data_IF_125353339496
#
_entry.id   IF_125353339496
#
_cell.length_a   1.000
_cell.length_b   1.000
_cell.length_c   1.000
_cell.angle_alpha   90.00
_cell.angle_beta   90.00
_cell.angle_gamma   90.00
#
_symmetry.space_group_name_H-M   'P 1'
#
loop_
_entity.id
_entity.type
_entity.pdbx_description
1 polymer ?
#
# COMPACT_ATOMS: atom_id res chain seq x y z
N UNK A 1 48.89 -21.25 21.78
CA UNK A 1 47.97 -20.08 21.96
C UNK A 1 47.18 -19.86 21.05
N UNK A 2 45.79 -19.87 21.12
CA UNK A 2 45.10 -20.20 19.86
C UNK A 2 44.52 -18.50 20.13
N UNK A 3 45.20 -17.77 18.77
CA UNK A 3 44.35 -16.63 18.82
C UNK A 3 43.13 -16.65 18.02
N UNK A 4 41.94 -17.05 18.79
CA UNK A 4 40.71 -16.24 18.41
C UNK A 4 41.06 -15.01 17.07
N UNK A 5 40.98 -15.05 16.35
CA UNK A 5 41.06 -14.19 15.06
C UNK A 5 39.74 -13.33 15.23
N UNK A 6 39.32 -12.04 15.49
CA UNK A 6 38.08 -11.16 15.80
C UNK A 6 37.64 -11.15 14.07
N UNK A 7 36.08 -11.58 14.01
CA UNK A 7 35.65 -11.63 12.54
C UNK A 7 35.08 -10.01 12.19
N UNK A 8 35.89 -9.14 12.29
CA UNK A 8 35.72 -7.66 11.73
C UNK A 8 34.94 -7.73 10.57
N UNK A 9 33.92 -7.23 10.32
CA UNK A 9 33.02 -6.69 9.30
C UNK A 9 32.60 -5.68 9.15
N UNK A 10 33.24 -5.02 7.92
CA UNK A 10 33.55 -3.38 7.45
C UNK A 10 31.80 -3.27 7.39
N UNK A 11 31.57 -2.13 8.11
CA UNK A 11 29.68 -1.98 7.39
C UNK A 11 29.67 -1.47 5.97
N UNK A 12 28.96 -2.16 5.08
CA UNK A 12 28.46 -1.80 3.86
C UNK A 12 27.39 -0.94 3.95
N UNK A 13 26.73 -0.36 2.79
CA UNK A 13 25.76 0.42 2.35
C UNK A 13 24.63 0.34 3.07
N UNK A 14 24.31 -1.08 2.97
CA UNK A 14 23.06 -1.71 3.78
C UNK A 14 22.88 -1.75 5.16
N UNK A 15 24.16 -2.03 6.01
CA UNK A 15 24.21 -1.53 7.28
C UNK A 15 23.99 -0.28 7.60
N UNK A 16 24.35 0.48 6.99
CA UNK A 16 23.40 2.52 7.11
C UNK A 16 22.16 2.13 7.10
N UNK A 17 21.45 1.96 5.77
CA UNK A 17 20.32 2.04 5.19
C UNK A 17 19.36 1.18 6.13
N UNK A 18 19.79 -0.26 7.01
CA UNK A 18 18.95 -0.76 8.08
C UNK A 18 19.28 -0.39 9.60
N UNK A 19 19.72 1.04 9.78
CA UNK A 19 19.61 2.09 10.40
C UNK A 19 18.75 3.15 10.40
N UNK A 20 17.86 2.98 9.90
CA UNK A 20 16.48 3.81 9.43
C UNK A 20 15.67 3.40 9.71
N UNK A 21 15.24 3.19 11.05
CA UNK A 21 14.71 2.30 12.00
C UNK A 21 13.00 2.61 11.30
N UNK A 22 12.60 3.69 10.99
CA UNK A 22 11.36 4.26 10.49
C UNK A 22 11.42 3.43 9.00
N UNK A 23 12.07 3.80 8.14
CA UNK A 23 11.96 3.20 6.80
C UNK A 23 11.92 1.50 6.95
N UNK A 24 12.96 0.86 7.82
CA UNK A 24 12.95 -0.41 7.88
C UNK A 24 11.83 -1.26 8.69
N UNK A 25 10.90 -0.72 9.24
CA UNK A 25 9.96 -0.58 10.26
C UNK A 25 8.53 -0.80 9.39
N UNK A 26 8.29 -0.04 8.24
CA UNK A 26 7.67 0.11 6.84
C UNK A 26 7.74 -0.87 6.18
N UNK A 27 6.21 -2.01 5.86
CA UNK A 27 6.29 -3.10 5.49
C UNK A 27 6.76 -2.75 3.54
N UNK A 28 6.64 -1.65 3.12
CA UNK A 28 6.89 -1.45 2.26
C UNK A 28 8.03 -0.95 1.66
N UNK A 29 8.99 -0.16 3.01
CA UNK A 29 9.64 0.30 3.09
C UNK A 29 10.22 2.03 2.54
N UNK A 30 8.92 2.46 3.06
CA UNK A 30 8.48 4.12 2.55
C UNK A 30 9.74 4.59 3.21
N UNK A 31 10.40 5.90 2.23
CA UNK A 31 11.28 6.93 3.02
C UNK A 31 10.43 7.55 3.86
N UNK A 32 9.80 7.70 5.15
CA UNK A 32 9.70 8.78 6.23
C UNK A 32 10.46 9.77 5.73
N UNK A 33 11.77 9.72 5.99
CA UNK A 33 12.96 10.88 6.32
C UNK A 33 12.57 11.96 5.09
N UNK A 34 12.80 11.21 4.06
CA UNK A 34 12.34 12.52 2.51
C UNK A 34 11.24 12.86 2.66
N UNK A 35 10.30 12.29 2.75
CA UNK A 35 8.97 13.20 2.77
C UNK A 35 8.66 14.05 3.76
N UNK A 36 9.08 13.93 4.88
CA UNK A 36 9.24 14.44 5.90
C UNK A 36 10.19 15.88 6.39
N UNK A 37 11.38 15.82 5.36
CA UNK A 37 12.21 17.03 5.03
C UNK A 37 11.38 17.71 3.94
N UNK A 38 10.96 17.11 3.01
CA UNK A 38 10.04 17.58 1.92
C UNK A 38 9.10 18.67 2.07
N UNK A 39 8.09 17.87 3.27
CA UNK A 39 7.21 18.66 3.87
C UNK A 39 7.71 20.31 5.13
N UNK A 40 8.74 19.62 5.51
CA UNK A 40 9.75 21.21 6.20
C UNK A 40 10.36 22.34 5.26
N UNK A 41 10.08 21.82 4.05
CA UNK A 41 11.07 22.69 3.46
C UNK A 41 9.60 23.20 2.15
N UNK A 42 8.31 22.98 2.50
CA UNK A 42 7.25 23.34 1.72
C UNK A 42 7.27 22.51 0.16
N UNK A 43 7.87 21.61 -0.24
CA UNK A 43 7.71 20.56 -1.11
C UNK A 43 6.93 19.82 -1.10
N UNK A 44 6.10 19.91 -1.08
CA UNK A 44 4.44 19.10 -0.78
C UNK A 44 4.52 17.94 -1.85
N UNK A 45 4.65 18.68 -3.19
CA UNK A 45 4.53 17.58 -4.24
C UNK A 45 5.59 16.66 -4.04
N UNK A 46 6.61 17.01 -4.03
CA UNK A 46 7.62 15.92 -3.44
C UNK A 46 7.43 14.76 -2.51
N UNK A 47 7.33 15.27 -1.67
CA UNK A 47 6.74 14.51 -0.09
C UNK A 47 6.11 13.32 -0.31
N UNK A 48 4.75 13.90 -1.53
CA UNK A 48 3.66 13.00 -1.36
C UNK A 48 4.57 11.90 -2.67
N UNK A 49 5.32 12.44 -4.06
CA UNK A 49 5.85 11.37 -4.74
C UNK A 49 6.77 10.44 -3.72
N UNK A 50 7.38 10.92 -2.96
CA UNK A 50 8.18 10.14 -2.44
C UNK A 50 7.33 9.32 -1.60
N UNK A 51 6.40 9.60 -0.66
CA UNK A 51 5.75 8.47 0.07
C UNK A 51 4.70 7.40 -1.00
N UNK A 52 4.63 8.01 -2.13
CA UNK A 52 3.63 6.96 -2.80
C UNK A 52 4.50 5.99 -3.78
N UNK A 53 5.97 6.22 -3.88
CA UNK A 53 6.98 5.51 -4.62
C UNK A 53 6.93 3.64 -4.59
N UNK A 54 6.93 3.28 -2.92
CA UNK A 54 6.77 2.26 -3.07
C UNK A 54 5.44 1.50 -3.08
N UNK A 55 4.53 2.27 -2.91
CA UNK A 55 3.39 1.78 -2.13
C UNK A 55 1.89 2.87 -3.33
N UNK A 56 1.06 2.36 -4.11
CA UNK A 56 -0.11 2.78 -4.77
C UNK A 56 -1.65 3.37 -4.01
N UNK A 57 -1.03 3.12 -2.83
CA UNK A 57 -2.25 3.44 -1.80
C UNK A 57 -1.84 4.62 -0.77
N UNK A 58 -0.95 5.26 -0.79
CA UNK A 58 0.11 6.27 -0.19
C UNK A 58 -1.33 7.32 0.81
N UNK A 59 -2.57 7.68 0.09
CA UNK A 59 -3.70 8.43 0.72
C UNK A 59 -4.10 7.56 1.83
N UNK A 60 -4.27 6.03 1.13
CA UNK A 60 -5.12 4.96 1.98
C UNK A 60 -4.70 4.67 3.67
N UNK A 61 -3.25 4.83 3.26
CA UNK A 61 -2.43 4.45 4.40
C UNK A 61 -1.89 5.29 5.39
N UNK A 62 -2.08 6.64 5.05
CA UNK A 62 -2.27 8.26 5.42
C UNK A 62 -3.13 7.78 6.66
N UNK A 63 -4.58 7.52 6.61
CA UNK A 63 -5.19 7.33 6.93
C UNK A 63 -5.43 6.07 7.80
N UNK A 64 -5.28 4.53 7.59
CA UNK A 64 -5.57 3.86 8.20
C UNK A 64 -4.34 2.83 8.59
N UNK A 65 -2.78 3.33 8.30
CA UNK A 65 -2.01 2.61 8.64
C UNK A 65 -1.66 2.34 9.87
N UNK A 66 -0.97 0.85 10.48
CA UNK A 66 -0.98 0.64 12.06
C UNK A 66 0.12 1.15 12.45
N UNK A 67 0.94 2.38 11.34
CA UNK A 67 2.35 3.56 11.43
C UNK A 67 3.70 2.58 12.51
N UNK A 68 3.93 1.48 11.84
CA UNK A 68 5.02 0.59 12.48
C UNK A 68 6.34 1.45 12.85
N UNK A 69 6.12 2.48 11.84
CA UNK A 69 7.26 3.11 11.59
C UNK A 69 7.29 4.60 12.66
N UNK A 70 6.07 4.48 13.19
CA UNK A 70 5.87 5.40 14.10
C UNK A 70 6.71 4.79 15.78
N UNK A 71 6.60 3.59 16.02
CA UNK A 71 6.44 2.58 16.50
C UNK A 71 8.37 2.32 16.71
N UNK A 72 8.67 2.33 15.83
CA UNK A 72 10.39 2.01 15.67
C UNK A 72 11.34 3.43 15.84
N UNK A 73 10.13 5.08 15.32
CA UNK A 73 10.55 6.14 15.36
C UNK A 73 12.18 5.84 16.56
N UNK A 74 13.33 6.71 16.10
CA UNK A 74 14.57 6.61 16.95
C UNK A 74 14.32 8.47 17.59
N UNK A 75 13.27 9.37 17.31
CA UNK A 75 13.13 10.62 17.84
C UNK A 75 12.29 10.12 19.34
N UNK A 76 11.32 8.80 19.48
CA UNK A 76 10.33 8.32 20.71
C UNK A 76 11.64 7.93 22.22
N UNK A 77 12.75 7.36 21.49
CA UNK A 77 14.08 7.28 22.55
C UNK A 77 15.19 8.39 22.60
N UNK A 78 14.94 9.22 22.24
CA UNK A 78 15.61 10.63 22.91
C UNK A 78 15.14 10.94 24.40
N UNK A 79 16.14 11.45 25.39
CA UNK A 79 15.41 11.33 26.50
C UNK A 79 15.60 13.31 26.58
N UNK A 80 14.09 13.50 26.98
CA UNK A 80 13.97 14.67 27.69
C UNK A 80 14.49 15.03 29.26
N UNK A 81 15.34 16.01 29.19
CA UNK A 81 16.30 16.49 30.61
C UNK A 81 15.75 17.77 31.54
N UNK A 82 15.34 17.79 32.47
CA UNK A 82 15.01 19.49 33.22
C UNK A 82 16.48 20.02 32.82
N UNK A 83 16.47 21.35 33.26
CA UNK A 83 17.36 22.53 33.66
C UNK A 83 18.73 21.86 34.05
N UNK A 84 18.70 20.77 35.07
CA UNK A 84 19.36 20.25 35.83
C UNK A 84 20.36 18.80 35.71
N UNK A 85 19.66 18.82 34.24
CA UNK A 85 19.76 17.37 33.61
C UNK A 85 19.24 16.18 33.98
N UNK A 86 18.10 15.82 34.60
CA UNK A 86 17.49 15.06 35.12
C UNK A 86 16.61 14.33 33.93
N UNK A 87 16.33 13.13 33.94
CA UNK A 87 15.37 12.54 33.06
C UNK A 87 13.87 13.03 33.55
N UNK A 88 13.22 13.21 32.61
CA UNK A 88 11.52 13.72 32.93
C UNK A 88 10.78 12.75 32.43
N UNK A 89 11.34 12.40 30.98
CA UNK A 89 10.59 11.65 29.62
C UNK A 89 11.62 11.33 28.44
N UNK A 90 10.84 10.23 27.71
CA UNK A 90 11.18 10.55 26.23
C UNK A 90 10.63 11.34 25.53
N UNK A 91 11.25 11.83 24.63
CA UNK A 91 10.75 12.24 23.50
C UNK A 91 9.64 11.54 22.35
N UNK A 92 8.43 12.50 21.94
CA UNK A 92 7.63 11.69 21.18
C UNK A 92 8.05 11.36 19.56
N UNK A 93 7.56 10.14 19.09
CA UNK A 93 7.86 10.12 18.08
C UNK A 93 7.35 10.66 16.82
N UNK A 94 7.76 10.97 15.99
CA UNK A 94 7.50 11.77 14.58
C UNK A 94 5.97 11.23 13.79
N UNK A 95 4.99 12.00 14.03
CA UNK A 95 3.91 11.92 13.37
C UNK A 95 3.52 11.53 12.01
N UNK A 96 4.74 10.20 11.54
CA UNK A 96 4.57 9.89 10.34
C UNK A 96 3.71 9.63 9.51
N UNK A 97 2.84 9.16 10.05
CA UNK A 97 1.08 8.70 9.86
C UNK A 97 0.64 10.35 8.89
N UNK A 98 0.46 10.81 10.10
CA UNK A 98 -0.46 11.98 10.29
C UNK A 98 0.39 12.74 8.57
N UNK A 99 1.70 13.07 9.19
CA UNK A 99 2.57 13.82 7.60
C UNK A 99 1.85 13.41 6.42
N UNK A 100 2.19 12.12 6.67
CA UNK A 100 2.28 11.38 4.89
C UNK A 100 0.30 11.90 4.45
N UNK A 101 -0.44 11.74 5.59
CA UNK A 101 -2.08 12.38 5.32
C UNK A 101 -1.91 13.52 4.46
N UNK A 102 -1.21 14.35 5.50
CA UNK A 102 -0.96 15.70 5.14
C UNK A 102 -0.74 16.18 3.70
N UNK A 103 0.49 15.73 3.25
CA UNK A 103 1.57 15.68 1.99
C UNK A 103 0.40 15.21 0.64
N UNK A 104 -0.24 13.78 1.06
CA UNK A 104 -1.35 13.30 0.39
C UNK A 104 -2.66 13.75 0.22
N UNK A 105 -3.41 14.71 1.28
CA UNK A 105 -4.01 15.55 1.25
C UNK A 105 -4.10 16.84 0.11
N UNK A 106 -2.59 17.48 -0.04
CA UNK A 106 -2.20 18.64 -0.67
C UNK A 106 -1.88 18.21 -2.63
N UNK A 107 -1.39 17.17 -2.49
CA UNK A 107 -0.80 16.70 -3.78
C UNK A 107 -1.24 15.34 -4.42
N UNK A 108 -1.93 14.57 -3.65
CA UNK A 108 -2.73 12.91 -3.98
C UNK A 108 -4.20 12.97 -5.00
N UNK A 109 -4.45 12.05 -4.57
CA UNK A 109 -5.37 11.66 -5.94
C UNK A 109 -6.88 12.54 -5.54
N UNK A 110 -7.00 12.96 -3.87
CA UNK A 110 -7.97 13.64 -3.09
C UNK A 110 -7.63 15.09 -3.74
N UNK A 111 -6.11 15.62 -4.36
CA UNK A 111 -6.48 16.88 -4.46
C UNK A 111 -6.42 17.28 -5.91
N UNK A 112 -6.28 16.04 -6.92
CA UNK A 112 -6.44 16.23 -8.21
C UNK A 112 -6.57 14.83 -8.77
N UNK A 113 -7.31 15.55 -10.18
CA UNK A 113 -7.60 14.11 -10.98
C UNK A 113 -6.56 13.44 -10.94
N UNK A 114 -6.90 11.90 -11.82
CA UNK A 114 -6.00 10.41 -11.78
C UNK A 114 -5.05 11.03 -12.52
N UNK A 115 -5.18 11.49 -14.10
CA UNK A 115 -4.01 11.51 -14.73
C UNK A 115 -3.20 12.64 -14.67
N UNK A 116 -3.40 13.66 -13.76
CA UNK A 116 -2.45 14.73 -13.48
C UNK A 116 -1.43 14.02 -12.13
N UNK A 117 -2.17 12.84 -11.37
CA UNK A 117 -1.28 12.03 -10.38
C UNK A 117 -0.38 11.01 -11.35
N UNK A 118 -1.13 10.59 -12.26
CA UNK A 118 -0.22 9.82 -12.87
C UNK A 118 1.08 10.39 -13.54
N UNK A 119 0.62 11.34 -14.20
CA UNK A 119 1.62 12.53 -15.35
C UNK A 119 3.06 13.04 -14.41
N UNK A 120 2.50 13.16 -12.93
CA UNK A 120 3.39 13.60 -11.82
C UNK A 120 4.46 12.32 -11.62
N UNK A 121 3.94 11.43 -11.30
CA UNK A 121 4.58 9.90 -10.91
C UNK A 121 5.40 9.89 -11.91
N UNK A 122 4.82 9.84 -13.55
CA UNK A 122 5.86 9.45 -14.55
C UNK A 122 6.76 10.23 -14.84
N UNK A 123 7.23 11.40 -14.15
CA UNK A 123 8.03 12.70 -14.90
C UNK A 123 9.01 12.78 -12.96
N UNK A 124 9.08 11.70 -12.12
CA UNK A 124 9.16 12.25 -10.85
C UNK A 124 10.45 11.45 -10.89
N UNK A 125 11.89 12.00 -10.31
CA UNK A 125 12.38 11.28 -10.10
C UNK A 125 13.35 12.18 -8.62
N UNK A 126 13.60 11.20 -8.05
CA UNK A 126 13.72 11.75 -6.19
C UNK A 126 14.98 12.00 -6.43
N UNK A 127 15.63 13.63 -5.64
CA UNK A 127 16.32 14.31 -5.69
C UNK A 127 18.08 13.54 -4.92
N UNK A 128 17.35 13.07 -3.50
CA UNK A 128 18.03 12.58 -2.23
C UNK A 128 16.97 11.63 -1.68
N UNK A 129 16.95 10.10 -2.04
CA UNK A 129 16.19 9.10 -1.23
C UNK A 129 16.11 8.00 -1.96
N UNK A 130 16.01 7.31 -1.14
CA UNK A 130 15.52 5.34 -1.41
C UNK A 130 16.72 4.47 -2.55
N UNK A 131 17.05 3.75 -2.18
CA UNK A 131 18.13 2.76 -2.94
C UNK A 131 16.98 2.13 -4.33
N UNK A 132 18.02 1.68 -5.23
CA UNK A 132 17.97 0.94 -6.73
C UNK A 132 16.45 0.11 -5.92
N UNK A 133 16.00 -0.24 -5.44
CA UNK A 133 15.03 -1.24 -4.78
C UNK A 133 13.35 -0.80 -4.51
N UNK A 134 12.93 0.94 -4.71
CA UNK A 134 11.54 0.75 -3.83
C UNK A 134 10.68 1.79 -4.95
N UNK A 135 10.50 1.28 -6.01
CA UNK A 135 10.23 1.96 -7.31
C UNK A 135 10.80 2.89 -8.79
N UNK A 136 11.87 3.35 -7.89
CA UNK A 136 12.65 3.96 -8.83
C UNK A 136 13.25 3.07 -9.20
N UNK A 137 13.73 2.11 -8.65
CA UNK A 137 14.44 0.70 -8.62
C UNK A 137 13.92 0.21 -10.12
N UNK A 138 12.35 -0.03 -10.24
CA UNK A 138 11.95 -0.76 -11.42
C UNK A 138 11.78 0.34 -12.36
N UNK A 139 11.45 1.48 -12.79
CA UNK A 139 11.49 2.47 -13.58
C UNK A 139 13.01 2.47 -14.26
N UNK A 140 13.93 2.59 -13.14
CA UNK A 140 15.44 2.76 -13.05
C UNK A 140 15.56 1.36 -13.91
N UNK A 141 15.27 0.27 -14.01
CA UNK A 141 15.73 -1.18 -14.17
C UNK A 141 15.43 -1.58 -15.61
N UNK A 142 14.18 -0.83 -15.56
CA UNK A 142 13.63 -0.47 -17.10
C UNK A 142 14.50 0.11 -18.03
N UNK A 143 14.97 1.58 -17.60
CA UNK A 143 15.55 2.30 -18.32
C UNK A 143 16.86 2.10 -18.31
N UNK A 144 17.50 1.25 -17.42
CA UNK A 144 19.03 0.85 -17.53
C UNK A 144 19.23 -0.61 -18.27
N UNK A 145 17.85 -1.05 -18.51
CA UNK A 145 17.59 -2.30 -19.80
C UNK A 145 17.93 -3.93 -19.15
N UNK A 146 17.87 -3.60 -17.77
CA UNK A 146 17.69 -5.03 -16.66
C UNK A 146 16.57 -5.63 -16.30
N UNK A 147 15.32 -4.98 -16.72
CA UNK A 147 14.50 -5.39 -17.04
C UNK A 147 13.34 -5.23 -18.30
N UNK A 148 13.02 -5.79 -19.37
CA UNK A 148 12.36 -5.52 -20.53
C UNK A 148 11.03 -5.43 -20.44
N UNK A 149 10.43 -4.75 -20.83
CA UNK A 149 9.25 -4.38 -20.44
C UNK A 149 8.47 -5.56 -21.19
N UNK A 150 7.18 -5.53 -20.50
CA UNK A 150 6.17 -6.78 -20.91
C UNK A 150 5.59 -5.60 -22.20
N UNK A 151 4.96 -6.78 -23.62
CA UNK A 151 4.44 -6.85 -24.16
C UNK A 151 2.96 -6.89 -24.60
N UNK A 152 2.25 -6.09 -23.56
CA UNK A 152 1.06 -6.17 -23.22
C UNK A 152 0.33 -7.87 -23.45
N UNK A 153 0.94 -9.08 -22.70
CA UNK A 153 0.31 -10.26 -22.26
C UNK A 153 -0.58 -9.90 -21.26
N UNK A 154 -1.91 -10.20 -21.10
CA UNK A 154 -2.77 -10.52 -20.14
C UNK A 154 -2.83 -11.28 -18.74
N UNK A 155 -2.71 -9.76 -17.88
CA UNK A 155 -2.80 -11.47 -16.48
C UNK A 155 -4.06 -11.31 -15.72
N UNK A 156 -4.54 -12.61 -15.50
CA UNK A 156 -5.65 -12.04 -14.84
C UNK A 156 -5.03 -12.30 -13.28
N UNK A 157 -6.27 -11.27 -12.15
CA UNK A 157 -6.23 -11.35 -10.89
C UNK A 157 -7.17 -11.24 -10.23
N UNK A 158 -7.30 -12.50 -9.27
CA UNK A 158 -8.68 -12.96 -8.28
C UNK A 158 -8.68 -11.85 -7.34
N UNK A 159 -8.84 -10.34 -6.69
CA UNK A 159 -9.35 -10.10 -6.12
C UNK A 159 -8.80 -8.65 -6.31
N UNK A 160 -9.96 -7.86 -6.11
CA UNK A 160 -9.75 -6.19 -5.96
C UNK A 160 -9.61 -5.54 -4.49
N UNK A 161 -8.76 -6.40 -3.80
CA UNK A 161 -8.43 -5.65 -2.72
C UNK A 161 -7.00 -5.25 -2.46
N UNK A 162 -6.47 -4.69 -1.96
CA UNK A 162 -5.22 -3.80 -1.59
C UNK A 162 -3.80 -4.79 -2.52
N UNK A 163 -3.70 -6.23 -2.18
CA UNK A 163 -2.45 -7.04 -2.81
C UNK A 163 -2.77 -6.94 -4.23
N UNK A 164 -4.02 -7.13 -4.69
CA UNK A 164 -4.44 -7.72 -6.35
C UNK A 164 -4.24 -6.28 -6.97
N UNK A 165 -4.89 -4.94 -6.56
CA UNK A 165 -4.65 -3.92 -7.08
C UNK A 165 -3.72 -3.15 -6.95
N UNK A 166 -2.74 -3.75 -6.11
CA UNK A 166 -1.34 -3.18 -5.42
C UNK A 166 -0.31 -4.11 -6.97
N UNK A 167 -0.59 -5.20 -6.75
CA UNK A 167 -0.36 -6.15 -7.80
C UNK A 167 -0.54 -5.91 -9.70
N UNK A 168 -1.49 -5.23 -9.94
CA UNK A 168 -2.02 -4.68 -10.77
C UNK A 168 -1.43 -4.01 -11.09
N UNK A 169 -1.13 -2.42 -10.61
CA UNK A 169 -0.42 -1.03 -10.38
C UNK A 169 0.78 -1.91 -11.13
N UNK A 170 1.49 -2.16 -10.42
CA UNK A 170 3.23 -3.23 -10.85
C UNK A 170 3.32 -3.86 -12.03
N UNK A 171 2.02 -4.70 -12.23
CA UNK A 171 2.58 -4.99 -13.66
C UNK A 171 2.19 -4.12 -14.86
N UNK A 172 1.48 -3.09 -14.75
CA UNK A 172 0.78 -2.00 -15.92
C UNK A 172 2.15 -1.18 -15.78
N UNK A 173 2.84 -0.92 -14.27
CA UNK A 173 4.18 0.16 -15.14
C UNK A 173 5.36 -1.16 -15.82
N UNK A 174 5.20 -2.38 -15.50
CA UNK A 174 5.68 -3.37 -15.97
C UNK A 174 5.22 -3.71 -17.87
N UNK A 175 4.62 -3.02 -18.30
CA UNK A 175 4.13 -3.18 -19.80
C UNK A 175 3.07 -4.37 -19.62
N UNK A 176 2.42 -5.09 -18.90
CA UNK A 176 1.36 -5.97 -18.98
C UNK A 176 0.60 -5.51 -19.21
N UNK A 177 -0.81 -6.19 -19.54
CA UNK A 177 -2.33 -5.86 -19.26
C UNK A 177 -3.21 -6.51 -18.61
N UNK A 178 -3.34 -6.02 -17.11
CA UNK A 178 -3.87 -7.04 -15.92
C UNK A 178 -5.42 -6.64 -16.22
N UNK A 179 -5.81 -7.45 -15.36
CA UNK A 179 -7.61 -7.83 -15.60
C UNK A 179 -7.96 -8.45 -14.33
N UNK A 180 -8.31 -7.63 -13.39
CA UNK A 180 -8.57 -7.91 -12.16
C UNK A 180 -10.20 -8.26 -11.93
N UNK A 181 -10.59 -9.05 -11.34
CA UNK A 181 -11.87 -9.98 -11.07
C UNK A 181 -12.19 -9.88 -9.54
N UNK A 182 -13.49 -9.07 -9.55
CA UNK A 182 -13.79 -9.05 -8.11
C UNK A 182 -15.56 -9.07 -7.91
N UNK A 183 -15.86 -9.81 -6.71
CA UNK A 183 -16.70 -10.91 -6.09
C UNK A 183 -17.90 -9.89 -5.95
N UNK A 184 -17.44 -8.66 -5.05
CA UNK A 184 -17.92 -7.97 -4.38
C UNK A 184 -18.40 -6.65 -5.83
N UNK A 185 -19.33 -6.00 -5.39
CA UNK A 185 -20.23 -4.97 -6.54
C UNK A 185 -19.12 -3.74 -6.60
N UNK A 186 -18.21 -3.52 -5.99
CA UNK A 186 -16.70 -2.53 -5.44
C UNK A 186 -15.39 -2.83 -5.69
N UNK A 187 -14.43 -2.21 -6.09
CA UNK A 187 -13.15 -2.29 -6.05
C UNK A 187 -12.67 -2.00 -4.16
N UNK A 188 -11.42 -2.31 -4.04
CA UNK A 188 -11.06 -2.27 -3.05
C UNK A 188 -11.15 -3.06 -1.69
N UNK A 189 -11.95 -4.37 -2.36
CA UNK A 189 -11.95 -5.42 -0.69
C UNK A 189 -12.48 -4.51 -0.04
N UNK A 190 -11.78 -5.10 1.33
CA UNK A 190 -12.02 -4.93 2.94
C UNK A 190 -11.59 -3.38 2.93
N UNK A 191 -10.67 -2.83 2.03
CA UNK A 191 -10.93 -1.00 1.99
C UNK A 191 -12.16 -0.71 2.03
N UNK A 192 -13.36 -0.83 1.04
CA UNK A 192 -14.24 -0.34 0.91
C UNK A 192 -15.76 -0.82 1.73
N UNK A 193 -15.60 -2.15 1.66
CA UNK A 193 -16.76 -3.26 2.58
C UNK A 193 -16.35 -3.54 3.89
N UNK A 194 -15.09 -3.02 4.39
CA UNK A 194 -14.79 -3.84 5.60
C UNK A 194 -14.61 -2.54 6.94
N UNK A 195 -13.49 -1.32 6.17
CA UNK A 195 -13.23 0.17 7.01
C UNK A 195 -14.35 1.12 6.55
N UNK A 196 -14.64 1.62 8.10
CA UNK A 196 -15.79 2.61 8.18
C UNK A 196 -15.81 3.94 7.48
N UNK A 197 -16.39 4.31 6.99
CA UNK A 197 -15.90 5.77 5.75
C UNK A 197 -15.44 6.65 6.90
N UNK A 198 -16.00 7.02 8.13
CA UNK A 198 -15.85 7.87 9.12
C UNK A 198 -14.04 7.89 9.18
N UNK A 199 -13.39 6.71 8.98
CA UNK A 199 -12.06 6.55 8.89
C UNK A 199 -11.35 6.11 7.66
N UNK A 200 -12.10 5.77 6.94
CA UNK A 200 -11.43 5.94 5.11
C UNK A 200 -12.69 6.41 4.57
N UNK A 201 -12.89 7.30 3.89
CA UNK A 201 -13.77 8.16 2.89
C UNK A 201 -13.93 6.97 1.58
N UNK A 202 -15.09 6.89 1.25
CA UNK A 202 -15.09 6.03 -0.05
C UNK A 202 -14.68 6.86 -1.31
N UNK A 203 -15.29 8.11 -1.00
CA UNK A 203 -14.58 8.84 -2.30
C UNK A 203 -13.05 8.56 -2.83
N UNK A 204 -12.48 8.64 -1.28
CA UNK A 204 -10.64 8.34 -1.58
C UNK A 204 -10.12 7.51 -1.84
N UNK A 205 -11.25 6.34 -1.69
CA UNK A 205 -10.65 4.87 -2.43
C UNK A 205 -11.34 4.72 -3.82
N UNK A 206 -12.33 5.82 -4.20
CA UNK A 206 -12.53 5.59 -5.78
C UNK A 206 -11.22 6.53 -6.50
N UNK A 207 -11.24 7.59 -5.81
CA UNK A 207 -9.61 8.33 -6.46
C UNK A 207 -8.56 7.58 -6.39
N UNK A 208 -8.23 6.63 -5.27
CA UNK A 208 -6.66 5.94 -5.38
C UNK A 208 -7.15 4.46 -6.61
N UNK A 209 -8.19 4.17 -6.62
CA UNK A 209 -8.85 3.21 -7.53
C UNK A 209 -8.70 3.83 -9.13
N UNK A 210 -9.05 4.74 -9.26
CA UNK A 210 -9.00 5.70 -10.48
C UNK A 210 -7.59 5.92 -10.97
N UNK A 211 -6.83 6.10 -10.41
CA UNK A 211 -5.14 6.40 -10.95
C UNK A 211 -4.45 5.20 -11.13
N UNK A 212 -5.21 3.61 -10.79
CA UNK A 212 -4.69 2.48 -11.04
C UNK A 212 -5.32 1.88 -12.26
N UNK A 213 -6.63 2.37 -12.76
CA UNK A 213 -7.28 2.05 -13.82
C UNK A 213 -6.71 2.91 -14.78
N UNK A 214 -6.38 4.67 -14.30
CA UNK A 214 -5.17 5.18 -15.38
C UNK A 214 -4.33 4.52 -15.90
N UNK A 215 -3.84 3.86 -14.88
CA UNK A 215 -2.47 3.13 -16.24
C UNK A 215 -2.96 1.67 -16.95
N UNK A 216 -4.04 1.72 -17.02
CA UNK A 216 -4.55 0.85 -18.31
C UNK A 216 -5.23 -0.73 -17.61
N UNK A 217 -5.02 -0.92 -16.40
CA UNK A 217 -5.70 -1.53 -15.54
C UNK A 217 -7.31 -2.25 -15.98
N UNK A 218 -7.39 -2.64 -16.23
CA UNK A 218 -9.06 -3.17 -16.39
C UNK A 218 -9.67 -3.98 -14.95
N UNK A 219 -10.53 -3.74 -13.93
CA UNK A 219 -11.52 -3.89 -13.30
C UNK A 219 -12.86 -4.14 -13.25
N UNK A 220 -13.07 -5.57 -13.38
CA UNK A 220 -14.52 -6.49 -13.22
C UNK A 220 -14.87 -6.68 -12.01
N UNK A 221 -15.94 -5.69 -11.35
CA UNK A 221 -16.94 -5.78 -10.13
C UNK A 221 -17.60 -7.14 -10.46
N UNK A 222 -18.26 -7.46 -9.34
CA UNK A 222 -19.60 -8.84 -9.40
C UNK A 222 -19.04 -9.81 -9.98
N UNK A 223 -18.11 -10.35 -10.07
CA UNK A 223 -17.26 -11.60 -11.04
C UNK A 223 -17.02 -12.48 -9.71
N UNK A 224 -17.50 -13.82 -9.58
CA UNK A 224 -16.95 -14.76 -9.29
C UNK A 224 -16.50 -16.15 -9.57
N UNK A 225 -15.25 -15.98 -9.65
CA UNK A 225 -14.33 -16.74 -10.10
C UNK A 225 -15.14 -18.05 -9.41
N UNK A 226 -15.47 -19.49 -10.28
CA UNK A 226 -15.45 -20.59 -10.27
C UNK A 226 -17.65 -20.68 -9.94
N UNK A 227 -17.89 -19.41 -10.72
CA UNK A 227 -18.97 -19.47 -10.59
C UNK A 227 -19.48 -18.63 -12.06
N UNK A 228 -19.85 -17.71 -12.30
CA UNK A 228 -19.64 -17.60 -13.46
C UNK A 228 -18.67 -17.07 -14.51
N UNK A 229 -17.59 -17.29 -14.51
CA UNK A 229 -16.34 -17.83 -14.91
C UNK A 229 -15.10 -18.82 -14.25
N UNK A 230 -14.95 -19.71 -14.70
CA UNK A 230 -14.18 -21.26 -14.44
C UNK A 230 -12.80 -20.73 -13.88
N UNK A 231 -11.99 -21.07 -13.30
CA UNK A 231 -10.56 -21.33 -13.18
C UNK A 231 -9.84 -21.62 -14.38
N UNK A 232 -10.51 -22.72 -14.78
CA UNK A 232 -9.70 -23.49 -16.30
C UNK A 232 -9.48 -22.62 -17.40
N UNK A 233 -10.81 -21.41 -17.40
CA UNK A 233 -10.88 -20.20 -18.79
C UNK A 233 -9.92 -19.46 -18.40
N UNK A 234 -9.68 -18.79 -17.03
CA UNK A 234 -8.51 -18.06 -16.71
C UNK A 234 -6.68 -18.79 -16.79
N UNK A 235 -6.97 -19.80 -16.63
CA UNK A 235 -5.72 -20.03 -17.00
C UNK A 235 -5.57 -20.49 -18.73
N UNK A 236 -6.02 -20.71 -19.43
CA UNK A 236 -5.80 -21.09 -20.55
C UNK A 236 -5.92 -19.16 -21.52
N UNK A 237 -6.97 -18.75 -21.10
CA UNK A 237 -7.02 -17.21 -22.04
C UNK A 237 -6.25 -16.17 -21.14
N UNK A 238 -5.40 -16.70 -20.16
CA UNK A 238 -3.95 -15.46 -19.34
C UNK A 238 -3.00 -15.94 -19.76
N UNK A 239 -2.20 -15.61 -19.44
CA UNK A 239 -0.99 -15.59 -19.10
C UNK A 239 0.03 -16.20 -18.16
N UNK A 240 -1.06 -15.42 -17.22
CA UNK A 240 -0.32 -15.71 -15.52
C UNK A 240 -1.59 -14.98 -14.70
N UNK A 241 -1.76 -16.09 -13.61
CA UNK A 241 -3.31 -15.55 -12.70
C UNK A 241 -2.37 -15.59 -11.38
N UNK A 242 -3.17 -14.63 -10.65
CA UNK A 242 -2.79 -14.01 -9.74
C UNK A 242 -3.93 -14.64 -8.65
N UNK A 243 -3.57 -14.76 -7.38
CA UNK A 243 -4.82 -15.11 -6.51
C UNK A 243 -4.80 -14.09 -5.35
N UNK A 244 -5.71 -13.10 -4.91
CA UNK A 244 -5.39 -11.88 -4.41
C UNK A 244 -6.82 -12.10 -3.49
N UNK A 245 -7.82 -13.13 -3.35
CA UNK A 245 -9.33 -13.34 -2.98
C UNK A 245 -9.33 -12.50 -1.26
N UNK A 246 -8.55 -12.71 -0.49
CA UNK A 246 -7.61 -12.01 0.81
C UNK A 246 -9.11 -13.13 1.59
N UNK A 247 -8.94 -12.96 3.08
CA UNK A 247 -10.04 -13.87 3.99
C UNK A 247 -11.45 -12.96 4.06
N UNK A 248 -12.86 -13.71 3.04
CA UNK A 248 -13.85 -13.08 3.27
C UNK A 248 -14.93 -13.64 4.22
N UNK A 249 -14.34 -14.55 5.21
CA UNK A 249 -15.11 -15.53 5.47
C UNK A 249 -14.93 -15.02 7.00
N UNK A 250 -16.31 -15.63 8.12
CA UNK A 250 -15.95 -15.37 9.31
C UNK A 250 -15.56 -16.51 10.12
N UNK A 251 -14.83 -16.32 11.37
CA UNK A 251 -14.88 -17.89 12.47
C UNK A 251 -16.07 -17.65 12.53
N UNK A 252 -16.57 -19.49 12.84
CA UNK A 252 -17.92 -19.47 13.61
C UNK A 252 -17.38 -19.29 15.27
N UNK A 253 -18.39 -19.15 16.23
CA UNK A 253 -17.98 -19.49 17.85
C UNK A 253 -18.50 -20.91 17.96
N UNK A 254 -19.45 -21.80 17.25
CA UNK A 254 -20.01 -23.09 17.33
C UNK A 254 -21.26 -22.74 18.05
N UNK A 255 -21.32 -22.07 18.45
CA UNK A 255 -22.88 -21.57 19.09
C UNK A 255 -23.54 -22.08 18.25
N UNK A 256 -24.99 -22.70 19.29
CA UNK A 256 -26.00 -23.22 18.48
C UNK A 256 -27.10 -21.76 17.70
N UNK A 257 -27.70 -22.16 16.83
CA UNK A 257 -28.49 -20.82 15.98
C UNK A 257 -29.43 -20.40 16.65
N UNK A 258 -29.86 -20.05 17.53
CA UNK A 258 -30.62 -20.17 18.51
C UNK A 258 -30.45 -18.82 19.22
N UNK A 259 -29.72 -18.22 18.97
CA UNK A 259 -29.49 -16.55 19.07
C UNK A 259 -29.36 -15.80 17.95
N UNK A 260 -30.78 -15.70 18.25
CA UNK A 260 -31.34 -14.49 17.05
C UNK A 260 -30.94 -13.18 16.76
N UNK A 261 -29.40 -12.69 17.22
CA UNK A 261 -29.15 -11.39 17.30
C UNK A 261 -27.61 -11.75 17.27
N UNK A 262 -27.11 -12.28 17.17
CA UNK A 262 -25.58 -12.86 17.10
C UNK A 262 -25.19 -12.94 15.52
N UNK A 263 -24.22 -11.40 15.13
CA UNK A 263 -23.69 -11.35 13.86
C UNK A 263 -21.85 -11.11 14.00
N UNK A 264 -21.52 -11.64 13.01
CA UNK A 264 -20.08 -12.20 12.97
C UNK A 264 -19.58 -10.08 12.51
N UNK A 265 -18.30 -10.06 12.71
CA UNK A 265 -17.57 -8.78 12.12
C UNK A 265 -17.90 -8.45 10.90
N UNK A 266 -17.45 -9.87 10.03
CA UNK A 266 -17.83 -9.40 8.12
C UNK A 266 -19.14 -9.12 8.06
N UNK A 267 -20.35 -10.05 8.78
CA UNK A 267 -22.20 -9.74 8.41
C UNK A 267 -22.00 -8.49 9.36
N UNK A 268 -21.66 -8.06 9.67
CA UNK A 268 -22.06 -6.66 10.21
C UNK A 268 -21.37 -5.61 8.86
N UNK A 269 -19.98 -5.75 8.96
CA UNK A 269 -19.31 -4.62 8.36
C UNK A 269 -19.35 -4.58 6.81
N UNK A 270 -19.39 -5.81 6.56
CA UNK A 270 -19.72 -6.10 4.69
C UNK A 270 -21.05 -6.30 4.34
N UNK A 271 -21.89 -6.04 5.50
CA UNK A 271 -23.30 -6.56 4.92
C UNK A 271 -23.72 -5.55 4.11
N UNK A 272 -23.94 -4.78 4.14
CA UNK A 272 -24.49 -3.24 3.39
C UNK A 272 -23.91 -3.47 1.72
N UNK A 273 -23.13 -4.75 1.35
CA UNK A 273 -22.54 -4.51 -0.14
C UNK A 273 -23.04 -5.85 -0.36
N UNK A 274 -23.25 -7.07 0.59
CA UNK A 274 -23.81 -8.26 0.26
C UNK A 274 -25.65 -9.00 0.26
N UNK A 275 -25.99 -8.07 1.19
CA UNK A 275 -27.58 -8.26 1.03
C UNK A 275 -27.97 -7.90 -0.50
N UNK A 276 -27.60 -6.72 -0.90
CA UNK A 276 -27.80 -6.17 -2.44
C UNK A 276 -28.04 -7.56 -3.03
N UNK A 277 -26.91 -8.67 -3.64
CA UNK A 277 -26.98 -9.80 -4.12
C UNK A 277 -27.84 -10.56 -3.77
N UNK A 278 -28.55 -10.83 -3.18
CA UNK A 278 -29.51 -11.44 -2.23
C UNK A 278 -31.22 -11.00 -2.70
N UNK A 279 -31.03 -10.09 -3.70
CA UNK A 279 -32.52 -9.42 -3.77
C UNK A 279 -32.93 -8.83 -5.21
N UNK A 280 -31.58 -9.32 -5.69
CA UNK A 280 -31.87 -9.64 -7.70
C UNK A 280 -31.74 -10.81 -8.13
#
# INVERSE_FOLDING_TARGET
MNMDLLKVQIPGERYHQELISCQVACPVHTDARGYVRAIAEGRFEEAYLIARGPNPFASICGRICGAPCEAACRRGKIPRVDDDGHFIANDRPIAIRGLKRFACSLAGPEARPADEVLNSIKKFVPSVAADAQELAALLRSCLDGRVVKASGERIAIIGAGPAGLSAAHDLALLGFKPVVFETDPVAAGMLAVGVPAYRLPRELIAKEVAVIEALGVEIRCGVTIGKEISFSDLRRDYSAVIIAVGAKSSRSLGLPEKWGRAFTAVSICCGPYRWVRDLT
#
